data_IF_677776976376
#
_entry.id   IF_677776976376
#
_cell.length_a   1.000
_cell.length_b   1.000
_cell.length_c   1.000
_cell.angle_alpha   90.00
_cell.angle_beta   90.00
_cell.angle_gamma   90.00
#
_symmetry.space_group_name_H-M   'P 1'
#
loop_
_entity.id
_entity.type
_entity.pdbx_description
1 polymer ?
#
# COMPACT_ATOMS: atom_id res chain seq x y z
N UNK A 1 13.12 10.45 10.98
CA UNK A 1 12.75 9.60 11.73
C UNK A 1 11.44 9.47 10.83
N UNK A 2 10.68 8.13 11.38
CA UNK A 2 10.00 7.94 10.32
C UNK A 2 8.65 7.08 11.79
N UNK A 3 7.72 8.00 12.23
CA UNK A 3 6.81 7.48 13.16
C UNK A 3 6.43 5.71 11.93
N UNK A 4 5.87 5.06 13.16
CA UNK A 4 5.96 3.50 13.01
C UNK A 4 4.62 3.37 12.31
N UNK A 5 4.13 2.53 11.53
CA UNK A 5 2.61 2.49 10.69
C UNK A 5 1.88 2.25 11.77
N UNK A 6 0.67 2.47 11.74
CA UNK A 6 -0.64 3.18 10.18
C UNK A 6 0.00 4.51 10.25
N UNK A 7 1.20 5.21 10.62
CA UNK A 7 1.13 6.57 10.38
C UNK A 7 1.81 6.78 8.94
N UNK A 8 1.14 7.73 8.34
CA UNK A 8 1.99 8.17 6.95
C UNK A 8 3.23 8.69 6.35
N UNK A 9 3.93 8.73 7.70
CA UNK A 9 5.02 10.10 7.34
C UNK A 9 5.70 9.42 6.53
N UNK A 10 6.14 8.07 7.13
CA UNK A 10 7.03 7.25 5.83
C UNK A 10 7.02 7.38 4.90
N UNK A 11 5.19 7.75 3.96
CA UNK A 11 5.16 7.18 2.83
C UNK A 11 5.24 8.72 1.88
N UNK A 12 4.67 9.94 2.95
CA UNK A 12 4.88 11.22 2.81
C UNK A 12 6.15 11.93 2.10
N UNK A 13 7.56 11.40 3.29
CA UNK A 13 8.61 11.20 3.24
C UNK A 13 9.05 10.79 1.61
N UNK A 14 8.71 9.51 1.62
CA UNK A 14 8.96 9.25 -0.15
C UNK A 14 8.52 10.02 -0.91
N UNK A 15 7.48 10.18 -1.03
CA UNK A 15 6.65 11.17 -1.93
C UNK A 15 7.46 12.46 -2.16
N UNK A 16 7.56 12.93 -0.95
CA UNK A 16 8.52 14.27 -1.15
C UNK A 16 9.79 13.85 -1.92
N UNK A 17 10.63 12.71 -1.61
CA UNK A 17 11.74 12.66 -1.93
C UNK A 17 11.78 12.52 -3.65
N UNK A 18 10.71 11.51 -3.94
CA UNK A 18 10.87 11.45 -5.15
C UNK A 18 9.94 12.18 -6.36
N UNK A 19 9.39 13.31 -5.63
CA UNK A 19 8.90 14.42 -6.07
C UNK A 19 7.15 13.96 -6.70
N UNK A 20 6.47 12.81 -6.46
CA UNK A 20 5.35 12.58 -6.68
C UNK A 20 4.44 12.53 -5.93
N UNK A 21 2.82 12.93 -6.37
CA UNK A 21 1.93 12.83 -5.54
C UNK A 21 1.76 11.64 -5.08
N UNK A 22 1.45 11.53 -3.61
CA UNK A 22 0.94 10.28 -3.02
C UNK A 22 -0.32 9.02 -3.64
N UNK A 23 -0.90 9.93 -4.61
CA UNK A 23 -1.93 9.10 -5.66
C UNK A 23 -1.21 8.45 -6.60
N UNK A 24 0.09 8.93 -6.91
CA UNK A 24 0.87 8.60 -8.20
C UNK A 24 1.35 6.81 -7.44
N UNK A 25 1.71 6.61 -6.20
CA UNK A 25 2.14 5.78 -5.55
C UNK A 25 1.14 4.73 -5.15
N UNK A 26 1.85 3.17 -4.98
CA UNK A 26 1.09 2.21 -4.36
C UNK A 26 1.97 1.52 -3.08
N UNK A 27 0.92 1.62 -2.37
CA UNK A 27 1.47 0.61 -0.86
C UNK A 27 1.29 -1.01 -0.60
N UNK A 28 2.14 -1.54 -0.85
CA UNK A 28 2.04 -3.03 -1.01
C UNK A 28 2.42 -3.44 0.44
N UNK A 29 1.37 -4.29 1.17
CA UNK A 29 2.01 -4.73 2.35
C UNK A 29 0.88 -6.37 2.64
N UNK A 30 1.29 -6.75 3.58
CA UNK A 30 -0.10 -8.42 4.03
C UNK A 30 -0.45 -7.95 5.22
N UNK A 31 -0.35 -6.40 5.96
CA UNK A 31 -1.19 -6.11 7.04
C UNK A 31 -2.12 -4.88 7.22
N UNK A 32 -2.94 -4.92 7.75
CA UNK A 32 -3.97 -3.84 8.39
C UNK A 32 -2.86 -2.69 8.43
N UNK A 33 -2.32 -2.20 8.95
CA UNK A 33 -1.29 -1.31 9.17
C UNK A 33 -0.81 -0.58 7.57
N UNK A 34 -0.61 -1.85 7.24
CA UNK A 34 0.45 -1.09 5.37
C UNK A 34 -0.78 -0.80 5.13
N UNK A 35 -2.05 -0.92 4.92
CA UNK A 35 -3.48 -0.48 4.21
C UNK A 35 -3.70 1.03 4.89
N UNK A 36 -3.55 0.70 6.06
CA UNK A 36 -4.47 2.08 6.66
C UNK A 36 -3.05 2.74 6.07
N UNK A 37 -1.48 3.08 6.43
CA UNK A 37 -0.85 3.81 6.12
C UNK A 37 -1.13 4.57 4.77
N UNK A 38 -0.99 3.15 3.97
CA UNK A 38 -1.33 3.63 2.09
C UNK A 38 -2.89 4.85 2.61
N UNK A 39 -4.05 4.43 2.77
CA UNK A 39 -4.55 5.20 2.68
C UNK A 39 -4.70 6.44 3.32
N UNK A 40 -4.16 6.77 4.19
CA UNK A 40 -4.08 8.10 5.13
C UNK A 40 -2.60 8.84 4.67
N UNK A 41 -1.99 8.47 3.81
CA UNK A 41 -0.99 9.23 2.81
C UNK A 41 -1.63 9.30 1.78
N UNK A 42 -2.84 8.66 1.32
CA UNK A 42 -3.48 8.87 0.10
C UNK A 42 -3.04 8.46 -1.11
N UNK A 43 -1.96 7.47 -0.85
CA UNK A 43 -1.52 6.30 -1.95
C UNK A 43 -2.93 5.35 -2.22
N UNK A 44 -2.47 4.50 -3.26
CA UNK A 44 -3.42 3.38 -3.30
C UNK A 44 -2.71 2.50 -2.92
N UNK A 45 -3.11 1.04 -2.65
CA UNK A 45 -3.25 0.11 -1.76
C UNK A 45 -3.33 -1.22 -2.50
N UNK A 46 -2.32 -2.32 -2.32
CA UNK A 46 -2.13 -3.80 -2.51
C UNK A 46 -1.82 -4.57 -1.52
N UNK A 47 -3.05 -5.29 -1.17
CA UNK A 47 -2.83 -6.50 0.23
C UNK A 47 -2.05 -7.67 -0.87
N UNK A 48 -1.06 -8.20 -0.10
CA UNK A 48 -0.55 -9.69 -0.84
C UNK A 48 -0.09 -10.35 0.46
N UNK A 49 -0.24 -11.45 -0.04
CA UNK A 49 -0.15 -13.02 1.28
C UNK A 49 -1.11 -13.23 1.81
N UNK A 50 -2.38 -12.82 1.40
CA UNK A 50 -3.98 -13.49 1.83
C UNK A 50 -4.15 -14.17 0.99
N UNK A 51 -4.87 -15.18 0.85
CA UNK A 51 -6.27 -16.12 0.57
C UNK A 51 -6.85 -15.48 -0.12
N UNK A 52 -7.77 -14.34 0.55
CA UNK A 52 -9.14 -13.72 0.66
C UNK A 52 -8.76 -12.14 1.09
N UNK A 53 -9.78 -11.49 0.72
CA UNK A 53 -9.70 -10.08 0.75
C UNK A 53 -10.14 -9.91 1.71
N UNK A 54 -9.96 -9.88 3.33
CA UNK A 54 -10.71 -9.15 4.69
C UNK A 54 -10.77 -7.97 5.06
N UNK A 55 -10.19 -7.20 4.28
CA UNK A 55 -10.20 -5.60 4.21
C UNK A 55 -10.81 -4.87 3.13
N UNK A 56 -11.90 -5.42 1.90
CA UNK A 56 -12.11 -4.63 1.14
C UNK A 56 -12.28 -3.14 0.38
N UNK A 57 -12.55 -2.70 1.89
CA UNK A 57 -12.89 -1.22 1.41
C UNK A 57 -11.08 -0.31 1.93
N UNK A 58 -10.38 -0.98 2.19
CA UNK A 58 -8.62 -0.34 2.34
C UNK A 58 -8.13 -0.80 1.32
N UNK A 59 -8.59 -2.21 0.65
CA UNK A 59 -7.28 -2.52 -0.64
C UNK A 59 -8.16 -2.36 -1.47
N UNK A 60 -7.22 -1.17 -2.84
CA UNK A 60 -7.87 -1.63 -4.17
C UNK A 60 -7.45 -2.34 -4.89
N UNK A 61 -6.49 -2.84 -4.63
CA UNK A 61 -6.16 -4.21 -5.39
C UNK A 61 -5.56 -6.04 -4.38
N UNK A 62 -6.01 -6.69 -4.67
CA UNK A 62 -5.67 -8.06 -3.88
C UNK A 62 -5.19 -9.24 -4.33
N UNK A 63 -3.64 -9.41 -3.85
CA UNK A 63 -3.17 -10.74 -4.88
C UNK A 63 -2.47 -12.16 -4.01
N UNK A 64 -2.71 -12.97 -3.84
CA UNK A 64 -2.64 -13.99 -3.14
C UNK A 64 -1.29 -14.28 -2.80
N UNK A 65 -0.25 -13.55 -4.15
CA UNK A 65 1.33 -13.49 -3.50
C UNK A 65 2.02 -12.58 -4.41
N UNK A 66 3.08 -12.17 -4.55
CA UNK A 66 3.83 -11.10 -5.25
C UNK A 66 3.52 -11.64 -6.40
N UNK A 67 4.14 -12.92 -6.89
CA UNK A 67 4.01 -14.15 -8.17
C UNK A 67 2.86 -13.40 -9.07
N UNK A 68 1.54 -13.40 -8.08
CA UNK A 68 0.01 -13.32 -8.55
C UNK A 68 0.22 -11.73 -8.99
N UNK A 69 0.70 -11.16 -8.74
CA UNK A 69 1.02 -9.74 -8.08
C UNK A 69 1.39 -8.92 -9.61
N UNK A 70 2.00 -9.79 -9.62
CA UNK A 70 3.75 -9.26 -10.89
C UNK A 70 2.88 -9.87 -12.29
N UNK A 71 1.93 -11.21 -12.42
CA UNK A 71 0.85 -11.23 -13.20
C UNK A 71 -0.59 -10.36 -13.67
N UNK A 72 -0.78 -9.72 -12.80
CA UNK A 72 -2.06 -8.50 -13.02
C UNK A 72 -1.08 -6.97 -13.54
N UNK A 73 0.49 -7.14 -13.88
CA UNK A 73 0.78 -5.42 -14.09
C UNK A 73 1.15 -5.57 -15.17
N UNK A 74 0.47 -6.61 -16.36
CA UNK A 74 0.83 -6.57 -17.72
C UNK A 74 2.46 -6.57 -18.04
#
# INVERSE_FOLDING_TARGET
EATPKPDPAGLLKLASAWRVEPQCMVMIGDYLHDLRCGRAAGSKTVLVNLKDNPWPELTDWHAVDCTALRGMLG
#
